data_IF_761226575614
#
_entry.id   IF_761226575614
#
_cell.length_a   1.000
_cell.length_b   1.000
_cell.length_c   1.000
_cell.angle_alpha   90.00
_cell.angle_beta   90.00
_cell.angle_gamma   90.00
#
_symmetry.space_group_name_H-M   'P 1'
#
loop_
_entity.id
_entity.type
_entity.pdbx_description
1 polymer ?
#
# COMPACT_ATOMS: atom_id res chain seq x y z
N UNK A 1 5.05 14.30 -4.28
CA UNK A 1 3.95 14.23 -3.74
C UNK A 1 4.01 12.98 -2.47
N UNK A 2 4.82 13.17 -1.19
CA UNK A 2 4.42 12.22 0.05
C UNK A 2 3.29 11.11 -0.20
N UNK A 3 4.49 9.86 -0.76
CA UNK A 3 2.74 8.77 -0.29
C UNK A 3 3.35 8.03 1.04
N UNK A 4 4.26 8.20 1.29
CA UNK A 4 4.22 7.45 2.62
C UNK A 4 5.26 8.16 3.66
N UNK A 5 4.17 8.69 4.89
CA UNK A 5 4.97 9.59 5.83
C UNK A 5 5.76 8.96 6.65
N UNK A 6 5.79 8.11 7.25
CA UNK A 6 6.67 7.18 8.09
C UNK A 6 8.43 6.76 7.49
N UNK A 7 8.03 6.70 5.92
CA UNK A 7 9.43 6.22 5.59
C UNK A 7 9.86 6.98 4.07
N UNK A 8 9.18 8.10 4.01
CA UNK A 8 9.44 9.12 3.80
C UNK A 8 9.61 9.27 1.93
N UNK A 9 8.66 8.02 1.66
CA UNK A 9 8.45 7.57 0.10
C UNK A 9 7.91 8.87 -0.70
N UNK A 10 8.06 9.11 -1.85
CA UNK A 10 7.01 9.57 -2.77
C UNK A 10 6.49 9.36 -3.61
N UNK A 11 6.03 9.89 -4.35
CA UNK A 11 5.34 9.68 -5.98
C UNK A 11 6.71 9.33 -7.00
N UNK A 12 7.57 10.52 -6.59
CA UNK A 12 8.62 10.27 -7.95
C UNK A 12 9.79 9.18 -7.61
N UNK A 13 9.50 9.02 -6.58
CA UNK A 13 10.39 7.97 -6.17
C UNK A 13 9.91 6.53 -6.75
N UNK A 14 8.36 6.20 -6.53
CA UNK A 14 7.80 5.24 -6.86
C UNK A 14 7.95 4.75 -8.03
N UNK A 15 7.68 6.27 -8.73
CA UNK A 15 7.35 5.86 -10.79
C UNK A 15 8.77 5.90 -11.21
N UNK A 16 9.96 6.64 -10.40
CA UNK A 16 11.15 6.51 -11.16
C UNK A 16 11.97 4.79 -11.27
N UNK A 17 11.33 4.49 -9.84
CA UNK A 17 11.90 2.92 -9.45
C UNK A 17 11.38 1.95 -10.58
N UNK A 18 10.10 2.19 -10.58
CA UNK A 18 9.30 1.24 -11.66
C UNK A 18 9.81 1.77 -13.23
N UNK A 19 9.96 2.36 -13.54
CA UNK A 19 10.82 2.91 -14.91
C UNK A 19 11.88 2.29 -15.05
N UNK A 20 12.58 2.14 -13.98
CA UNK A 20 14.04 1.47 -13.92
C UNK A 20 13.73 -0.26 -14.16
N UNK A 21 12.26 -0.61 -13.66
CA UNK A 21 11.90 -1.64 -13.96
C UNK A 21 11.76 -2.71 -12.68
N UNK A 22 11.88 -1.92 -11.53
CA UNK A 22 11.76 -2.25 -10.25
C UNK A 22 10.40 -2.55 -9.89
N UNK A 23 9.74 -3.81 -9.38
CA UNK A 23 8.29 -4.15 -9.37
C UNK A 23 7.68 -3.29 -8.09
N UNK A 24 6.65 -3.20 -7.64
CA UNK A 24 6.11 -2.67 -6.28
C UNK A 24 6.64 -3.27 -5.10
N UNK A 25 6.43 -4.87 -5.15
CA UNK A 25 7.07 -5.71 -3.99
C UNK A 25 8.22 -5.32 -3.82
N UNK A 26 9.51 -5.07 -4.61
CA UNK A 26 10.76 -4.53 -4.46
C UNK A 26 11.28 -3.22 -4.28
N UNK A 27 10.17 -2.35 -4.32
CA UNK A 27 10.02 -0.92 -3.85
C UNK A 27 9.83 -1.00 -2.64
N UNK A 28 8.98 -2.09 -1.95
CA UNK A 28 7.89 -2.05 -0.73
C UNK A 28 9.38 -2.78 0.31
N UNK A 29 10.08 -3.54 0.02
CA UNK A 29 10.90 -4.40 0.76
C UNK A 29 11.88 -3.42 0.80
N UNK A 30 12.73 -2.88 -0.19
CA UNK A 30 13.73 -1.67 0.20
C UNK A 30 13.41 -0.41 0.70
N UNK A 31 12.16 0.18 0.52
CA UNK A 31 11.92 1.72 1.46
C UNK A 31 10.89 1.10 2.29
N UNK A 32 10.42 0.05 3.12
CA UNK A 32 9.50 0.00 3.81
C UNK A 32 7.95 0.50 3.44
N UNK A 33 7.53 0.86 2.15
CA UNK A 33 6.81 1.72 1.70
C UNK A 33 5.30 0.57 1.98
N UNK A 34 4.42 0.96 3.24
CA UNK A 34 3.15 0.34 3.94
C UNK A 34 3.50 -0.74 4.68
N UNK A 35 4.99 -0.47 5.42
CA UNK A 35 5.09 -1.47 6.71
C UNK A 35 5.38 -0.50 8.11
N UNK A 36 5.24 0.70 7.83
CA UNK A 36 5.12 1.43 9.00
C UNK A 36 3.61 1.62 9.74
N UNK A 37 2.90 2.57 9.44
CA UNK A 37 1.56 2.65 10.28
C UNK A 37 0.19 1.74 9.00
N UNK A 38 0.74 1.43 7.94
CA UNK A 38 0.47 0.55 6.74
C UNK A 38 -0.84 1.49 6.13
N UNK A 39 -1.62 3.16 6.57
CA UNK A 39 -2.02 3.40 5.87
C UNK A 39 -1.87 3.87 4.11
N UNK A 40 -0.83 4.05 3.76
CA UNK A 40 -0.46 3.87 2.48
C UNK A 40 -0.32 2.94 1.86
N UNK A 41 -0.31 1.54 2.40
CA UNK A 41 -0.12 0.33 1.82
C UNK A 41 -1.13 0.23 0.73
N UNK A 42 -2.15 0.54 0.66
CA UNK A 42 -3.77 0.07 -0.11
C UNK A 42 -4.09 0.92 -1.18
N UNK A 43 -3.30 2.29 -0.84
CA UNK A 43 -2.68 3.71 -2.30
C UNK A 43 -2.05 2.79 -2.87
N UNK A 44 -1.00 2.27 -2.78
CA UNK A 44 0.63 1.90 -3.68
C UNK A 44 -0.19 0.64 -4.28
N UNK A 45 -0.81 -0.48 -3.77
CA UNK A 45 -1.51 -1.33 -4.74
C UNK A 45 -2.24 -0.92 -5.71
N UNK A 46 -3.47 0.05 -5.11
CA UNK A 46 -4.14 0.91 -6.33
C UNK A 46 -3.64 1.08 -7.49
N UNK A 47 -2.40 1.85 -7.00
CA UNK A 47 -1.91 2.58 -8.51
C UNK A 47 -0.72 2.14 -9.20
N UNK A 48 0.23 0.73 -8.05
CA UNK A 48 1.41 0.66 -8.97
C UNK A 48 0.95 -1.13 -8.60
N UNK A 49 0.12 -1.79 -8.28
CA UNK A 49 0.36 -3.06 -8.27
C UNK A 49 -0.24 -4.45 -9.09
N UNK A 50 0.56 -3.82 -10.36
CA UNK A 50 -0.06 -4.42 -11.77
C UNK A 50 0.42 -5.55 -12.15
N UNK A 51 1.84 -6.13 -11.05
CA UNK A 51 2.49 -7.25 -11.75
C UNK A 51 2.18 -8.35 -10.59
N UNK A 52 0.72 -9.07 -10.73
CA UNK A 52 0.80 -10.13 -10.61
C UNK A 52 -0.72 -10.76 -9.96
N UNK A 53 -1.76 -11.18 -10.49
CA UNK A 53 -3.00 -11.96 -10.71
C UNK A 53 -2.53 -13.28 -11.18
N UNK A 54 -3.15 -13.88 -9.93
CA UNK A 54 -4.88 -14.49 -10.12
C UNK A 54 -5.04 -13.99 -8.44
N UNK A 55 -6.84 -13.53 -8.65
CA UNK A 55 -7.69 -13.15 -7.96
C UNK A 55 -7.09 -13.79 -6.26
N UNK A 56 -7.01 -12.37 -5.08
CA UNK A 56 -7.67 -12.90 -4.15
C UNK A 56 -9.05 -11.65 -3.80
N UNK A 57 -10.06 -12.60 -4.36
CA UNK A 57 -11.67 -12.20 -3.53
C UNK A 57 -11.18 -12.03 -1.93
N UNK A 58 -10.88 -10.91 -0.85
CA UNK A 58 -10.58 -10.92 -0.10
C UNK A 58 -11.11 -9.18 0.35
N UNK A 59 -12.94 -8.84 0.34
CA UNK A 59 -12.83 -8.13 1.35
C UNK A 59 -12.06 -6.35 1.81
N UNK A 60 -12.57 -5.76 1.48
CA UNK A 60 -12.62 -4.30 2.02
C UNK A 60 -14.42 -4.58 2.79
N UNK A 61 -14.73 -5.33 3.50
CA UNK A 61 -15.83 -5.04 4.43
C UNK A 61 -15.67 -4.04 4.96
N UNK A 62 -16.51 -2.82 5.20
CA UNK A 62 -16.44 -2.34 6.11
C UNK A 62 -16.54 -2.46 7.31
N UNK A 63 -15.29 -2.66 8.37
CA UNK A 63 -14.93 -3.21 9.56
C UNK A 63 -16.57 -2.81 10.22
N UNK A 64 -17.63 -3.46 10.94
CA UNK A 64 -18.47 -2.91 11.45
C UNK A 64 -17.30 -2.67 13.02
N UNK A 65 -17.42 -1.75 13.36
CA UNK A 65 -17.02 -1.47 14.48
C UNK A 65 -18.20 -1.96 15.56
N UNK A 66 -18.17 -2.94 15.68
CA UNK A 66 -19.21 -3.05 17.08
C UNK A 66 -18.69 -2.21 18.02
N UNK A 67 -19.05 -1.29 18.35
CA UNK A 67 -19.01 -0.39 19.32
C UNK A 67 -20.35 -0.94 20.84
N UNK A 68 -19.13 -1.83 21.33
CA UNK A 68 -20.38 -2.98 22.85
C UNK A 68 -21.69 -1.78 23.13
N UNK A 69 -22.57 -2.16 22.69
CA UNK A 69 -23.79 -1.38 23.45
C UNK A 69 -24.02 -2.08 24.95
N UNK A 70 -23.36 -1.30 25.80
CA UNK A 70 -24.28 -1.63 27.17
C UNK A 70 -25.95 -0.71 27.15
N UNK A 71 -26.34 -1.51 28.08
CA UNK A 71 -27.34 -1.09 29.33
C UNK A 71 -26.74 -1.61 30.53
#
# INVERSE_FOLDING_TARGET
MIICYCFQVTKEDIESRIANGETLAGIRATTGLGYGCGGCASLAERTWGVDSEPEATNGSGPGTVGVKKFP
#
